data_IF_634164058583
#
_entry.id   IF_634164058583
#
_cell.length_a   1.000
_cell.length_b   1.000
_cell.length_c   1.000
_cell.angle_alpha   90.00
_cell.angle_beta   90.00
_cell.angle_gamma   90.00
#
_symmetry.space_group_name_H-M   'P 1'
#
loop_
_entity.id
_entity.type
_entity.pdbx_description
1 polymer ?
#
# COMPACT_ATOMS: atom_id res chain seq x y z
N UNK A 1 -23.74 0.04 10.93
CA UNK A 1 -22.68 0.80 11.08
C UNK A 1 -21.40 0.21 11.02
N UNK A 2 -20.46 0.99 10.48
CA UNK A 2 -19.43 0.94 9.75
C UNK A 2 -18.25 0.77 11.55
N UNK A 3 -17.41 0.17 11.09
CA UNK A 3 -16.05 -0.39 11.93
C UNK A 3 -15.36 1.11 11.71
N UNK A 4 -14.73 1.38 12.56
CA UNK A 4 -13.34 2.69 12.58
C UNK A 4 -12.13 2.31 11.82
N UNK A 5 -12.42 0.96 12.43
CA UNK A 5 -11.05 0.36 11.83
C UNK A 5 -10.93 -0.22 10.11
N UNK A 6 -12.61 -0.42 9.74
CA UNK A 6 -12.50 -0.65 8.12
C UNK A 6 -12.64 0.70 7.62
N UNK A 7 -13.14 1.80 7.99
CA UNK A 7 -13.27 3.33 7.65
C UNK A 7 -11.63 3.44 7.17
N UNK A 8 -11.04 3.36 8.06
CA UNK A 8 -9.23 4.26 8.14
C UNK A 8 -8.46 3.24 7.04
N UNK A 9 -9.00 1.83 7.29
CA UNK A 9 -8.55 0.76 6.50
C UNK A 9 -8.98 0.93 4.76
N UNK A 10 -9.95 1.49 5.16
CA UNK A 10 -10.26 1.56 3.33
C UNK A 10 -9.43 2.17 2.08
N UNK A 11 -9.29 1.85 1.15
CA UNK A 11 -8.78 2.17 0.26
C UNK A 11 -9.26 3.17 -0.74
N UNK A 12 -8.17 4.24 -1.15
CA UNK A 12 -8.97 4.94 -2.17
C UNK A 12 -8.95 4.25 -3.50
N UNK A 13 -9.24 4.89 -4.34
CA UNK A 13 -8.75 4.47 -5.92
C UNK A 13 -7.50 4.71 -6.31
N UNK A 14 -6.89 5.76 -6.21
CA UNK A 14 -5.51 5.73 -5.79
C UNK A 14 -4.36 6.66 -4.46
N UNK A 15 -3.94 5.83 -4.43
CA UNK A 15 -3.19 6.39 -3.01
C UNK A 15 -2.86 8.29 -3.26
N UNK A 16 -2.30 8.79 -2.42
CA UNK A 16 -1.82 10.30 -2.76
C UNK A 16 -0.55 10.00 -3.35
N UNK A 17 0.30 10.60 -4.38
CA UNK A 17 1.54 10.34 -4.86
C UNK A 17 2.24 11.49 -4.10
N UNK A 18 3.46 11.27 -3.44
CA UNK A 18 4.72 12.35 -3.22
C UNK A 18 6.06 11.41 -2.54
N UNK A 19 7.11 12.13 -2.76
CA UNK A 19 8.13 11.49 -2.75
C UNK A 19 8.61 11.33 -1.21
N UNK A 20 7.43 11.46 0.16
CA UNK A 20 7.58 11.14 1.03
C UNK A 20 6.50 10.57 1.43
N UNK A 21 6.58 9.90 2.96
CA UNK A 21 5.37 8.89 3.71
C UNK A 21 4.33 10.50 3.67
N UNK A 22 3.38 9.52 3.40
CA UNK A 22 2.07 10.38 3.48
C UNK A 22 1.20 9.62 4.57
N UNK A 23 0.00 10.52 4.42
CA UNK A 23 -0.48 9.65 6.27
C UNK A 23 -1.42 8.48 5.36
N UNK A 24 -1.71 8.76 4.00
CA UNK A 24 -2.32 7.53 3.41
C UNK A 24 -1.38 5.92 4.08
N UNK A 25 -0.06 6.66 3.20
CA UNK A 25 0.75 5.13 3.41
C UNK A 25 1.13 4.91 5.22
N UNK A 26 0.89 5.52 5.82
CA UNK A 26 1.20 5.38 7.47
C UNK A 26 -0.63 3.91 7.68
N UNK A 27 -1.70 4.72 7.33
CA UNK A 27 -2.86 4.11 7.61
C UNK A 27 -2.58 3.00 6.98
N UNK A 28 -2.24 2.57 5.58
CA UNK A 28 -2.31 1.54 5.18
C UNK A 28 -1.12 0.86 4.61
N UNK A 29 -0.74 0.53 5.63
CA UNK A 29 1.14 -0.37 5.99
C UNK A 29 0.84 -1.52 5.93
N UNK A 30 -0.04 -1.81 6.49
CA UNK A 30 -0.36 -3.65 6.63
C UNK A 30 -1.28 -3.89 5.04
N UNK A 31 -1.94 -3.24 4.59
CA UNK A 31 -2.25 -3.43 3.12
C UNK A 31 -1.52 -3.63 2.18
N UNK A 32 -0.32 -2.52 2.27
CA UNK A 32 0.56 -2.45 1.47
C UNK A 32 1.37 -3.64 1.41
N UNK A 33 1.52 -4.39 2.68
CA UNK A 33 2.02 -5.71 2.88
C UNK A 33 1.43 -6.73 2.33
N UNK A 34 0.28 -7.24 2.95
CA UNK A 34 -0.67 -8.10 2.40
C UNK A 34 -0.75 -7.91 0.85
N UNK A 35 -0.42 -6.88 0.59
CA UNK A 35 -0.56 -6.49 -1.35
C UNK A 35 0.64 -7.59 -1.76
N UNK A 36 1.77 -7.06 -1.71
CA UNK A 36 2.94 -7.46 -2.00
C UNK A 36 3.04 -9.00 -1.61
N UNK A 37 2.47 -9.34 -0.44
CA UNK A 37 2.67 -10.95 -0.09
C UNK A 37 1.45 -11.62 -1.06
N UNK A 38 0.34 -10.79 -1.65
CA UNK A 38 -0.46 -12.10 -2.29
C UNK A 38 0.08 -12.35 -3.83
N UNK A 39 0.78 -10.82 -3.85
CA UNK A 39 1.29 -11.33 -5.52
C UNK A 39 2.09 -12.29 -5.95
N UNK A 40 2.82 -11.81 -4.46
CA UNK A 40 3.79 -13.46 -4.59
C UNK A 40 3.43 -14.31 -4.47
N UNK A 41 1.98 -14.39 -3.59
CA UNK A 41 1.84 -16.11 -3.78
C UNK A 41 1.07 -16.70 -5.03
N UNK A 42 1.20 -15.94 -5.82
CA UNK A 42 0.27 -15.95 -6.96
C UNK A 42 -1.18 -15.58 -7.11
N UNK A 43 -2.10 -14.71 -6.18
CA UNK A 43 -2.99 -14.85 -6.35
C UNK A 43 -3.01 -13.55 -7.44
N UNK A 44 -4.49 -13.87 -7.90
CA UNK A 44 -4.94 -13.11 -9.00
C UNK A 44 -5.39 -11.78 -8.31
N UNK A 45 -5.33 -10.52 -10.05
CA UNK A 45 -5.53 -9.49 -9.66
C UNK A 45 -6.97 -9.58 -9.45
N UNK A 46 -8.05 -9.83 -10.04
CA UNK A 46 -9.90 -10.19 -9.58
C UNK A 46 -9.73 -10.29 -7.64
N UNK A 47 -8.68 -11.35 -7.10
CA UNK A 47 -9.59 -12.01 -5.99
C UNK A 47 -8.52 -10.74 -5.03
N UNK A 48 -7.30 -10.11 -5.52
CA UNK A 48 -6.83 -9.31 -4.57
C UNK A 48 -7.48 -7.98 -4.41
N UNK A 49 -8.42 -7.49 -5.47
CA UNK A 49 -8.99 -6.81 -5.58
C UNK A 49 -10.39 -6.65 -4.37
N UNK A 50 -11.00 -8.12 -4.31
CA UNK A 50 -12.28 -8.18 -3.92
C UNK A 50 -11.58 -8.18 -2.42
N UNK A 51 -10.79 -8.63 -1.86
CA UNK A 51 -10.36 -9.19 -0.39
C UNK A 51 -9.46 -8.42 -0.02
N UNK A 52 -8.57 -7.74 -1.34
CA UNK A 52 -7.80 -6.33 -0.20
C UNK A 52 -7.74 -5.06 -0.55
N UNK A 53 -9.04 -5.04 -1.31
CA UNK A 53 -9.39 -3.71 -2.17
C UNK A 53 -10.44 -3.39 -2.06
N UNK A 54 -11.21 -4.58 -2.10
CA UNK A 54 -12.53 -3.77 -1.48
C UNK A 54 -13.69 -3.37 -2.97
N UNK A 55 -13.27 -3.85 -4.14
CA UNK A 55 -13.66 -3.49 -4.95
C UNK A 55 -14.02 -5.03 -6.12
N UNK A 56 -14.78 -4.90 -6.92
CA UNK A 56 -15.43 -6.21 -7.53
C UNK A 56 -14.71 -6.15 -8.65
N UNK A 57 -14.33 -6.94 -9.44
CA UNK A 57 -13.51 -6.68 -10.59
C UNK A 57 -14.43 -7.07 -11.64
N UNK A 58 -15.39 -8.24 -11.81
CA UNK A 58 -16.09 -8.12 -12.53
C UNK A 58 -17.59 -6.91 -12.72
N UNK A 59 -17.60 -6.13 -11.94
CA UNK A 59 -18.41 -5.09 -11.68
C UNK A 59 -17.91 -3.77 -12.40
N UNK A 60 -16.78 -3.76 -11.89
CA UNK A 60 -16.02 -2.27 -12.14
C UNK A 60 -14.56 -2.68 -12.50
N UNK A 61 -14.52 -3.15 -13.58
CA UNK A 61 -13.10 -3.47 -13.91
C UNK A 61 -12.21 -2.40 -14.10
N UNK A 62 -12.29 -1.38 -14.88
CA UNK A 62 -11.46 -0.43 -14.98
C UNK A 62 -10.88 0.04 -13.67
N UNK A 63 -12.27 0.28 -12.79
CA UNK A 63 -11.63 0.98 -11.61
C UNK A 63 -11.34 0.15 -10.46
N UNK A 64 -11.26 -0.95 -11.08
CA UNK A 64 -10.56 -2.22 -10.27
C UNK A 64 -9.37 -2.02 -10.18
N UNK A 65 -9.06 -2.08 -11.62
CA UNK A 65 -7.48 -2.31 -12.00
C UNK A 65 -6.30 -0.99 -11.88
N UNK A 66 -7.37 0.34 -11.69
CA UNK A 66 -6.46 1.64 -11.36
C UNK A 66 -6.02 1.57 -10.04
N UNK A 67 -7.31 0.82 -9.36
CA UNK A 67 -6.90 1.11 -7.73
C UNK A 67 -5.97 -0.06 -7.64
N UNK A 68 -5.93 -1.32 -7.88
CA UNK A 68 -4.98 -2.45 -7.78
C UNK A 68 -3.51 -1.74 -8.31
N UNK A 69 -3.47 -1.14 -9.56
CA UNK A 69 -2.02 -0.94 -10.20
C UNK A 69 -1.24 0.57 -9.36
N UNK A 70 -2.11 1.16 -8.87
CA UNK A 70 -1.87 2.23 -8.46
C UNK A 70 -1.17 1.68 -6.53
N UNK A 71 -1.95 1.02 -6.38
CA UNK A 71 -1.78 0.44 -4.83
C UNK A 71 -0.35 -0.24 -5.20
N UNK A 72 -0.43 -1.18 -5.89
CA UNK A 72 0.62 -1.85 -5.71
C UNK A 72 2.48 -0.93 -6.28
N UNK A 73 1.90 0.11 -7.37
CA UNK A 73 3.09 1.10 -7.60
C UNK A 73 3.25 1.70 -6.00
N UNK A 74 2.68 2.26 -5.65
CA UNK A 74 2.58 2.91 -4.16
C UNK A 74 3.18 2.22 -3.54
N UNK A 75 3.35 1.07 -3.24
CA UNK A 75 3.29 -0.21 -2.42
C UNK A 75 5.01 -0.92 -2.35
N UNK A 76 5.13 -0.57 -3.54
CA UNK A 76 6.47 -0.65 -4.16
C UNK A 76 7.64 0.36 -3.93
N UNK A 77 6.99 1.64 -4.03
CA UNK A 77 7.90 2.21 -3.83
C UNK A 77 7.94 2.40 -2.82
N UNK A 78 7.06 2.28 -1.49
CA UNK A 78 6.79 2.09 0.23
C UNK A 78 8.22 0.95 0.52
N UNK A 79 8.22 0.34 -0.09
CA UNK A 79 9.44 -0.64 0.34
C UNK A 79 10.79 -0.34 -0.34
N UNK A 80 10.37 0.37 -1.31
CA UNK A 80 11.82 0.37 -1.83
C UNK A 80 12.70 1.75 -1.56
N UNK A 81 11.57 3.35 -1.26
CA UNK A 81 12.49 4.34 -0.88
C UNK A 81 11.89 4.91 0.10
N UNK A 82 10.22 4.36 0.51
CA UNK A 82 9.51 4.99 2.05
C UNK A 82 10.17 4.45 3.00
N UNK A 83 10.71 3.19 3.25
CA UNK A 83 10.84 2.30 4.10
C UNK A 83 12.53 2.82 4.80
N UNK A 84 12.91 3.52 3.49
CA UNK A 84 14.20 4.23 3.88
C UNK A 84 14.36 5.21 5.04
N UNK A 85 12.92 6.14 4.38
CA UNK A 85 12.70 7.39 5.33
C UNK A 85 12.59 7.41 6.64
N UNK A 86 11.57 6.23 7.22
CA UNK A 86 11.15 5.69 8.23
C UNK A 86 12.31 5.42 9.27
N UNK A 87 13.32 4.40 8.46
CA UNK A 87 14.31 3.93 9.26
C UNK A 87 15.64 5.55 9.48
N UNK A 88 15.80 6.22 8.48
CA UNK A 88 16.30 7.62 8.36
C UNK A 88 15.81 8.19 9.62
N UNK A 89 14.94 8.34 9.59
CA UNK A 89 14.53 9.34 10.99
C UNK A 89 14.64 8.55 12.51
N UNK A 90 14.95 7.18 12.23
CA UNK A 90 14.43 6.60 13.70
C UNK A 90 16.24 6.67 14.47
N UNK A 91 16.99 6.63 13.01
CA UNK A 91 18.58 6.25 13.68
C UNK A 91 19.34 7.21 13.67
N UNK A 92 19.91 6.56 13.12
CA UNK A 92 20.75 7.55 13.32
C UNK A 92 21.53 6.97 12.63
N UNK A 93 21.90 7.95 12.54
CA UNK A 93 22.61 7.69 12.09
C UNK A 93 23.83 6.73 11.85
N UNK A 94 23.38 6.27 12.18
CA UNK A 94 24.73 5.59 12.76
C UNK A 94 25.00 5.04 11.29
N UNK A 95 24.38 4.86 11.38
CA UNK A 95 25.16 4.41 10.77
C UNK A 95 26.12 4.62 9.58
N UNK A 96 25.72 5.37 9.60
CA UNK A 96 26.42 5.85 8.92
C UNK A 96 27.49 5.75 9.15
N UNK A 97 27.52 5.55 9.13
CA UNK A 97 28.51 6.00 9.07
C UNK A 97 29.00 5.10 9.39
N UNK A 98 28.82 5.39 9.61
CA UNK A 98 29.78 4.82 9.58
C UNK A 98 29.92 4.37 8.65
N UNK A 99 30.26 4.29 8.89
CA UNK A 99 30.60 4.08 8.45
C UNK A 99 31.55 3.89 8.26
#
# INVERSE_FOLDING_TARGET
MNDPLQILASPADEPPWADDLTAYDEAHFTLYMRLLDAIAAGASEPEICIELLGIDATREPERAHRRFESHVRRAGWFLADGSRHLFDRDSYPSESTSA
#
